data_IF_330147625443
#
_entry.id   IF_330147625443
#
_cell.length_a   1.000
_cell.length_b   1.000
_cell.length_c   1.000
_cell.angle_alpha   90.00
_cell.angle_beta   90.00
_cell.angle_gamma   90.00
#
_symmetry.space_group_name_H-M   'P 1'
#
loop_
_entity.id
_entity.type
_entity.pdbx_description
1 polymer ?
#
# COMPACT_ATOMS: atom_id res chain seq x y z
N UNK A 1 -14.47 -31.07 14.38
CA UNK A 1 -15.13 -30.53 12.84
C UNK A 1 -15.68 -28.74 13.57
N UNK A 2 -16.65 -28.43 14.69
CA UNK A 2 -16.96 -26.83 14.83
C UNK A 2 -15.71 -26.14 15.43
N UNK A 3 -14.60 -26.96 16.23
CA UNK A 3 -13.44 -26.15 16.38
C UNK A 3 -12.87 -26.03 15.60
N UNK A 4 -12.45 -26.71 14.37
CA UNK A 4 -11.61 -26.47 13.18
C UNK A 4 -12.51 -25.34 12.24
N UNK A 5 -14.00 -24.81 12.36
CA UNK A 5 -14.95 -24.06 11.74
C UNK A 5 -14.36 -22.51 12.32
N UNK A 6 -14.64 -22.79 13.93
CA UNK A 6 -14.23 -21.76 14.34
C UNK A 6 -13.05 -21.33 14.01
N UNK A 7 -11.46 -22.12 13.93
CA UNK A 7 -10.76 -21.72 13.77
C UNK A 7 -11.34 -20.82 12.38
N UNK A 8 -11.13 -21.59 11.55
CA UNK A 8 -11.45 -21.02 10.45
C UNK A 8 -11.90 -19.46 10.05
N UNK A 9 -13.38 -19.20 11.04
CA UNK A 9 -14.51 -18.24 10.91
C UNK A 9 -13.12 -17.12 11.69
N UNK A 10 -12.53 -17.77 12.73
CA UNK A 10 -11.47 -16.45 13.21
C UNK A 10 -10.55 -15.95 12.57
N UNK A 11 -9.93 -17.10 11.26
CA UNK A 11 -8.92 -16.25 10.59
C UNK A 11 -9.91 -15.76 9.45
N UNK A 12 -10.74 -16.09 9.10
CA UNK A 12 -11.46 -15.14 7.88
C UNK A 12 -11.93 -13.71 8.01
N UNK A 13 -12.21 -13.79 9.40
CA UNK A 13 -12.48 -13.02 10.54
C UNK A 13 -11.26 -11.97 10.17
N UNK A 14 -10.66 -12.33 10.49
CA UNK A 14 -8.92 -11.25 10.59
C UNK A 14 -8.93 -10.74 9.13
N UNK A 15 -8.90 -11.46 7.88
CA UNK A 15 -8.71 -11.08 7.00
C UNK A 15 -10.10 -10.11 6.45
N UNK A 16 -11.35 -10.29 7.11
CA UNK A 16 -12.60 -9.52 6.30
C UNK A 16 -12.81 -8.40 7.55
N UNK A 17 -11.89 -8.34 8.37
CA UNK A 17 -12.17 -7.56 9.78
C UNK A 17 -11.91 -6.03 8.87
N UNK A 18 -11.38 -5.82 7.14
CA UNK A 18 -11.04 -4.82 6.60
C UNK A 18 -11.93 -5.31 5.44
N UNK A 19 -12.77 -4.42 5.17
CA UNK A 19 -13.79 -4.13 4.00
C UNK A 19 -12.93 -3.75 3.08
N UNK A 20 -11.72 -2.90 3.21
CA UNK A 20 -10.92 -2.40 2.07
C UNK A 20 -9.88 -1.88 2.24
N UNK A 21 -8.95 -1.67 1.87
CA UNK A 21 -7.31 -0.80 1.91
C UNK A 21 -6.96 -0.29 0.52
N UNK A 22 -6.99 1.36 0.41
CA UNK A 22 -6.97 1.72 -0.85
C UNK A 22 -5.91 2.82 -0.45
N UNK A 23 -5.59 3.35 -1.56
CA UNK A 23 -4.76 4.59 -1.87
C UNK A 23 -5.64 5.96 -1.85
N UNK A 24 -5.60 6.70 -0.69
CA UNK A 24 -6.33 7.95 -0.85
C UNK A 24 -5.62 8.83 -1.87
N UNK A 25 -4.48 9.05 -2.03
CA UNK A 25 -3.42 10.11 -2.83
C UNK A 25 -1.95 9.17 -3.40
N UNK A 26 -1.57 8.98 -4.21
CA UNK A 26 -2.18 9.82 -5.69
C UNK A 26 -3.27 9.32 -6.02
N UNK A 27 -3.97 9.60 -7.18
CA UNK A 27 -5.08 9.41 -7.76
C UNK A 27 -4.72 8.17 -8.71
N UNK A 28 -5.04 7.47 -9.19
CA UNK A 28 -4.96 6.41 -10.04
C UNK A 28 -4.75 6.77 -11.82
N UNK A 29 -3.58 6.73 -12.36
CA UNK A 29 -2.81 7.52 -13.78
C UNK A 29 -2.43 9.06 -13.26
N UNK A 30 -2.51 9.35 -12.19
CA UNK A 30 -1.81 10.83 -11.95
C UNK A 30 -0.27 10.33 -12.50
N UNK A 31 -0.10 11.72 -12.75
CA UNK A 31 1.00 12.39 -13.39
C UNK A 31 1.85 13.34 -12.39
N UNK A 32 3.18 12.96 -11.89
CA UNK A 32 3.96 14.08 -11.10
C UNK A 32 5.11 14.61 -11.92
N UNK A 33 5.77 15.66 -11.56
CA UNK A 33 6.59 16.49 -12.46
C UNK A 33 7.62 16.59 -10.98
N UNK A 34 8.24 15.87 -10.96
CA UNK A 34 9.13 16.17 -9.52
C UNK A 34 10.70 15.92 -9.83
N UNK A 35 11.51 17.23 -9.49
CA UNK A 35 13.11 16.92 -9.74
C UNK A 35 13.85 16.01 -9.06
N UNK A 36 13.02 15.59 -7.53
CA UNK A 36 13.76 14.62 -6.65
C UNK A 36 13.63 12.97 -6.94
N UNK A 37 12.07 12.84 -7.47
CA UNK A 37 11.40 11.40 -7.84
C UNK A 37 11.10 11.47 -6.16
N UNK A 38 10.81 12.00 -5.47
CA UNK A 38 10.02 11.60 -4.55
C UNK A 38 8.18 11.74 -4.24
N UNK A 39 8.01 10.60 -4.18
CA UNK A 39 6.48 10.48 -3.96
C UNK A 39 5.90 9.98 -2.76
N UNK A 40 4.75 10.95 -2.35
CA UNK A 40 4.20 10.50 -0.98
C UNK A 40 3.27 9.51 -1.51
N UNK A 41 2.65 8.91 -0.54
CA UNK A 41 1.54 7.69 -0.83
C UNK A 41 0.71 8.44 0.55
N UNK A 42 -0.57 8.46 0.75
CA UNK A 42 -1.47 8.25 1.28
C UNK A 42 -2.45 7.23 1.46
N UNK A 43 -2.45 6.59 2.55
CA UNK A 43 -3.33 4.91 2.46
C UNK A 43 -4.30 4.92 3.28
N UNK A 44 -5.26 4.73 2.91
CA UNK A 44 -6.49 4.42 3.98
C UNK A 44 -6.75 2.92 4.21
N UNK A 45 -7.76 2.18 5.07
CA UNK A 45 -8.79 0.94 5.02
C UNK A 45 -9.97 1.47 6.03
N UNK A 46 -10.71 0.30 6.05
CA UNK A 46 -12.18 0.61 6.15
C UNK A 46 -12.04 -0.91 7.29
N UNK A 47 -12.32 -1.06 8.53
CA UNK A 47 -11.59 0.14 9.33
C UNK A 47 -10.53 0.22 9.29
N UNK A 48 -9.97 1.40 10.18
CA UNK A 48 -8.72 1.69 10.43
C UNK A 48 -7.78 0.41 10.76
N UNK A 49 -6.45 0.46 11.24
CA UNK A 49 -5.26 -0.67 11.32
C UNK A 49 -6.07 -1.12 12.23
N UNK A 50 -5.62 -2.36 13.04
CA UNK A 50 -5.55 -3.59 14.09
C UNK A 50 -4.44 -3.28 14.95
N UNK A 51 -4.37 -3.55 16.26
CA UNK A 51 -3.19 -3.55 16.96
C UNK A 51 -1.86 -4.08 16.12
N UNK A 52 -0.72 -4.12 15.94
CA UNK A 52 -0.03 -4.63 15.40
C UNK A 52 -0.25 -5.08 13.85
N UNK A 53 -1.24 -4.25 13.35
CA UNK A 53 -0.51 -3.97 11.76
C UNK A 53 -0.24 -2.82 11.16
N UNK A 54 0.26 -3.23 10.47
CA UNK A 54 0.51 -1.81 9.54
C UNK A 54 0.25 -1.97 8.05
N UNK A 55 0.28 -0.71 7.27
CA UNK A 55 0.18 -0.67 6.03
C UNK A 55 1.50 -1.08 5.35
N UNK A 56 1.86 -1.54 4.26
CA UNK A 56 2.84 -1.70 3.35
C UNK A 56 2.29 -1.07 2.08
N UNK A 57 3.12 -0.45 1.30
CA UNK A 57 3.16 0.24 0.13
C UNK A 57 4.03 -0.60 -0.69
N UNK A 58 3.58 -1.37 -2.26
CA UNK A 58 4.58 -1.90 -3.00
C UNK A 58 4.85 -1.25 -3.96
N UNK A 59 6.02 -1.38 -4.99
CA UNK A 59 6.30 -0.50 -6.25
C UNK A 59 7.03 -1.26 -7.59
N UNK A 60 6.41 -1.37 -8.37
CA UNK A 60 6.56 -2.54 -9.45
C UNK A 60 6.57 -4.09 -8.67
N UNK A 61 5.65 -4.06 -7.52
CA UNK A 61 6.06 -5.73 -7.06
C UNK A 61 7.06 -5.39 -5.95
N UNK A 62 7.71 -4.30 -5.65
CA UNK A 62 8.57 -4.56 -4.24
C UNK A 62 8.46 -3.62 -3.46
N UNK A 63 8.42 -3.99 -2.34
CA UNK A 63 8.17 -3.47 -1.11
C UNK A 63 8.78 -1.66 -1.04
N UNK A 64 8.30 -0.60 -0.99
CA UNK A 64 9.22 -0.03 -0.34
C UNK A 64 8.80 1.40 0.60
N UNK A 65 7.89 0.65 1.52
CA UNK A 65 7.59 1.14 2.96
C UNK A 65 6.63 0.74 3.65
N UNK A 66 6.49 0.89 4.97
CA UNK A 66 5.80 0.27 5.66
C UNK A 66 5.05 1.50 6.53
N UNK A 67 3.73 1.93 7.26
CA UNK A 67 3.57 2.82 8.23
C UNK A 67 2.54 2.09 9.07
N UNK A 68 1.91 2.69 10.00
CA UNK A 68 1.10 2.67 10.99
C UNK A 68 0.16 3.95 10.84
N UNK A 69 0.70 4.97 10.08
CA UNK A 69 0.09 6.50 9.92
C UNK A 69 -1.00 6.48 8.84
N UNK A 70 -0.52 5.63 8.10
CA UNK A 70 -1.48 5.67 6.29
C UNK A 70 -0.47 6.84 5.78
N UNK A 71 0.78 7.33 5.97
CA UNK A 71 1.74 8.35 5.32
C UNK A 71 2.89 7.72 4.89
N UNK A 72 3.52 7.52 3.92
CA UNK A 72 4.80 6.37 3.30
C UNK A 72 4.88 7.39 2.36
N UNK A 73 6.47 7.82 2.27
CA UNK A 73 7.33 8.29 1.30
C UNK A 73 8.14 7.96 0.60
N UNK A 74 8.41 7.83 -0.77
CA UNK A 74 9.48 6.71 -1.16
C UNK A 74 10.19 7.88 -1.88
N UNK A 75 11.50 7.43 -1.74
CA UNK A 75 12.42 8.78 -2.36
C UNK A 75 12.84 7.92 -3.90
N UNK A 76 13.16 8.90 -4.76
CA UNK A 76 14.10 8.61 -5.56
C UNK A 76 13.42 7.36 -6.70
N UNK A 77 12.23 7.55 -6.94
CA UNK A 77 11.49 6.76 -7.54
C UNK A 77 11.51 7.40 -8.97
N UNK A 78 12.21 6.11 -9.85
CA UNK A 78 12.66 6.51 -11.69
C UNK A 78 11.70 7.35 -12.36
N UNK A 79 12.37 8.05 -13.08
CA UNK A 79 10.81 8.32 -14.24
C UNK A 79 10.14 7.64 -14.91
N UNK A 80 8.77 7.56 -15.15
CA UNK A 80 8.34 6.60 -15.88
C UNK A 80 6.85 6.21 -15.30
N UNK A 81 6.27 5.44 -16.03
CA UNK A 81 4.95 4.93 -15.42
C UNK A 81 5.26 3.52 -14.71
N UNK A 82 4.53 4.13 -13.06
CA UNK A 82 4.91 2.60 -12.07
C UNK A 82 3.38 1.85 -11.82
N UNK A 83 3.35 1.10 -11.13
CA UNK A 83 2.29 0.21 -10.42
C UNK A 83 2.71 -0.09 -8.77
N UNK A 84 1.61 0.80 -8.05
CA UNK A 84 1.41 1.28 -6.87
C UNK A 84 0.22 -0.18 -5.87
N UNK A 85 0.81 -1.09 -5.01
CA UNK A 85 0.04 -1.35 -4.19
C UNK A 85 0.12 -1.11 -2.63
N UNK A 86 -0.96 -1.11 -2.18
CA UNK A 86 -1.21 -1.43 -0.87
C UNK A 86 -1.71 -2.30 0.28
N UNK A 87 -0.87 -2.91 1.04
CA UNK A 87 -1.25 -4.00 1.83
C UNK A 87 -1.47 -4.24 2.83
N UNK A 88 -2.22 -4.50 3.77
CA UNK A 88 -2.35 -4.42 5.38
C UNK A 88 -1.40 -6.08 5.47
N UNK A 89 -0.67 -5.41 6.61
CA UNK A 89 0.71 -6.63 6.96
C UNK A 89 0.25 -7.13 8.43
N UNK A 90 0.32 -8.00 9.10
CA UNK A 90 0.59 -8.59 10.34
C UNK A 90 1.65 -8.01 11.16
N UNK A 91 2.20 -9.03 12.52
CA UNK A 91 3.09 -8.50 12.98
C UNK A 91 4.09 -9.23 12.87
N UNK A 92 3.43 -9.96 12.15
CA UNK A 92 5.03 -11.42 11.15
C UNK A 92 5.05 -10.92 9.56
N UNK A 93 4.81 -10.12 9.36
CA UNK A 93 4.87 -9.47 7.73
C UNK A 93 4.00 -10.25 6.98
N UNK A 94 3.23 -11.25 7.51
CA UNK A 94 1.92 -11.76 6.11
C UNK A 94 0.61 -10.78 5.48
N UNK A 95 0.92 -10.78 4.83
CA UNK A 95 -0.54 -10.05 4.02
C UNK A 95 -1.58 -10.20 4.54
N UNK A 96 -2.44 -9.91 4.96
CA UNK A 96 -4.08 -10.03 5.82
C UNK A 96 -5.39 -8.94 5.14
N UNK A 97 -4.26 -7.86 4.19
CA UNK A 97 -5.73 -7.46 3.04
C UNK A 97 -4.58 -6.88 1.95
N UNK A 98 -5.46 -6.95 0.66
CA UNK A 98 -4.57 -5.95 -0.59
C UNK A 98 -5.45 -5.32 -1.15
N UNK A 99 -5.05 -4.44 -1.54
CA UNK A 99 -6.12 -3.36 -2.29
C UNK A 99 -5.87 -3.15 -3.41
N UNK A 100 -6.70 -2.45 -4.33
CA UNK A 100 -6.15 -2.60 -5.99
C UNK A 100 -5.47 -1.88 -6.41
N UNK A 101 -4.39 -1.87 -7.48
CA UNK A 101 -3.17 -1.38 -7.75
C UNK A 101 -3.83 0.20 -8.30
N UNK A 102 -3.02 1.08 -8.40
CA UNK A 102 -3.28 2.34 -8.79
C UNK A 102 -1.95 2.40 -9.76
N UNK A 103 -2.47 2.78 -10.63
CA UNK A 103 -1.06 3.44 -11.62
C UNK A 103 -0.30 4.72 -11.84
N UNK A 104 0.72 5.53 -11.87
CA UNK A 104 1.26 6.45 -11.70
C UNK A 104 2.16 6.92 -12.83
N UNK A 105 2.53 8.12 -12.89
CA UNK A 105 3.30 8.48 -13.78
C UNK A 105 4.21 9.42 -13.27
N UNK A 106 5.74 9.52 -13.42
CA UNK A 106 6.77 10.33 -12.62
C UNK A 106 7.74 11.22 -13.89
N UNK A 107 7.26 12.32 -14.35
CA UNK A 107 8.45 12.89 -14.98
C UNK A 107 9.15 13.77 -14.16
N UNK A 108 10.37 13.13 -14.36
CA UNK A 108 11.96 14.00 -14.11
C UNK A 108 12.75 14.77 -15.14
N UNK A 109 12.80 15.85 -14.86
CA UNK A 109 13.73 16.38 -16.04
C UNK A 109 15.10 15.58 -15.74
N UNK A 110 15.86 15.42 -17.12
CA UNK A 110 16.86 14.84 -17.45
C UNK A 110 18.03 15.34 -16.28
N UNK A 111 19.09 15.07 -15.95
CA UNK A 111 20.56 15.51 -15.50
C UNK A 111 21.23 16.37 -16.92
N UNK A 112 20.68 16.35 -17.86
CA UNK A 112 21.74 16.23 -18.97
C UNK A 112 21.09 17.80 -19.78
N UNK A 113 19.37 18.35 -19.22
CA UNK A 113 18.88 19.07 -19.29
C UNK A 113 18.89 20.16 -18.92
#
# INVERSE_FOLDING_TARGET
MQETEKLREEVQREGAAYEGVSFAYPDNNQSFHSGSGDVQFEVRSTPGLQPGHKYEVTLDGQPVGQSTSGSITVNNVFRGTHEARVHIVDENGVQVKTGSPITFTVHRPSALN
#
